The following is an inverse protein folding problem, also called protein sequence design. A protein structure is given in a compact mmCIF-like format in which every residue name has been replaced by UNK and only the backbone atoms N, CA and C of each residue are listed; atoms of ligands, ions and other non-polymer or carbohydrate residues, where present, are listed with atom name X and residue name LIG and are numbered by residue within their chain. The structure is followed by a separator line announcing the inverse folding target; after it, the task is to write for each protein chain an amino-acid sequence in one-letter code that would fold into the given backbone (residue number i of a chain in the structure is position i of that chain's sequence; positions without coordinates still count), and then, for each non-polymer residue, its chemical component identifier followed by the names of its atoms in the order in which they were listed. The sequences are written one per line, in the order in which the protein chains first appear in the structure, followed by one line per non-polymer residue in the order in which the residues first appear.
data_IF_768366282734
#
_entry.id   IF_768366282734
#
_cell.length_a   1.000
_cell.length_b   1.000
_cell.length_c   1.000
_cell.angle_alpha   90.00
_cell.angle_beta   90.00
_cell.angle_gamma   90.00
#
_symmetry.space_group_name_H-M   'P 1'
#
loop_
_entity.id
_entity.type
_entity.pdbx_description
1 polymer ?
#
# COMPACT_ATOMS: atom_id res chain seq x y z
N UNK A 1 5.27 -27.60 25.56
CA UNK A 1 5.39 -27.29 24.53
C UNK A 1 4.58 -28.43 23.35
N UNK A 2 3.48 -28.98 23.17
CA UNK A 2 2.65 -29.57 22.50
C UNK A 2 3.48 -29.88 20.90
N UNK A 3 4.16 -30.59 20.81
CA UNK A 3 4.55 -30.68 19.13
C UNK A 3 3.73 -31.48 18.51
N UNK A 4 3.00 -30.62 17.54
CA UNK A 4 1.37 -30.90 16.60
C UNK A 4 2.63 -32.79 15.77
N UNK A 5 1.73 -33.77 16.61
CA UNK A 5 1.52 -35.35 15.61
C UNK A 5 1.73 -35.14 14.18
N UNK A 6 1.37 -34.39 13.60
CA UNK A 6 1.41 -34.06 11.96
C UNK A 6 1.34 -32.74 11.85
N UNK A 7 2.39 -32.61 10.60
CA UNK A 7 2.40 -31.17 10.17
C UNK A 7 2.73 -31.26 8.75
N UNK A 8 1.98 -30.41 8.00
CA UNK A 8 1.42 -30.17 6.43
C UNK A 8 2.68 -29.45 6.22
N UNK A 9 3.12 -29.70 5.13
CA UNK A 9 4.58 -28.65 4.26
C UNK A 9 3.73 -28.21 3.11
N UNK A 10 4.50 -27.10 3.44
CA UNK A 10 3.88 -26.05 1.70
C UNK A 10 5.33 -25.33 1.67
N UNK A 11 5.08 -25.15 0.55
CA UNK A 11 5.96 -24.07 -0.30
C UNK A 11 5.49 -22.77 -0.59
N UNK A 12 6.27 -21.81 0.42
CA UNK A 12 6.44 -20.74 0.52
C UNK A 12 7.41 -19.87 -0.49
N UNK A 13 6.43 -18.33 -1.45
CA UNK A 13 7.55 -17.66 -1.83
C UNK A 13 6.94 -16.37 -1.27
N UNK A 14 8.09 -15.73 -0.90
CA UNK A 14 8.09 -14.71 -0.57
C UNK A 14 7.68 -13.53 -1.75
N UNK A 15 6.21 -12.70 -1.52
CA UNK A 15 6.26 -11.84 -2.68
C UNK A 15 6.72 -11.05 -2.74
N UNK A 16 7.94 -10.21 -2.23
CA UNK A 16 8.80 -9.08 -2.02
C UNK A 16 10.05 -9.64 -2.55
N UNK A 17 10.57 -10.47 -2.13
CA UNK A 17 11.99 -10.72 -2.86
C UNK A 17 12.35 -12.03 -3.29
N UNK A 18 11.09 -12.53 -3.13
CA UNK A 18 10.96 -14.27 -3.78
C UNK A 18 11.08 -15.33 -4.06
N UNK A 19 12.16 -15.30 -2.40
CA UNK A 19 12.38 -16.09 -1.98
C UNK A 19 11.84 -17.49 -1.29
N UNK A 20 11.88 -18.64 -1.64
CA UNK A 20 11.08 -19.35 -1.41
C UNK A 20 11.66 -20.51 -0.20
N UNK A 21 10.55 -21.31 0.55
CA UNK A 21 10.90 -21.90 1.27
C UNK A 21 10.03 -23.00 1.50
N UNK A 22 10.15 -23.98 2.50
CA UNK A 22 8.84 -25.31 3.26
C UNK A 22 9.10 -24.55 4.37
N UNK A 23 7.33 -24.14 4.91
CA UNK A 23 6.94 -23.83 6.08
C UNK A 23 6.21 -25.64 6.54
N UNK A 24 6.28 -26.00 7.46
CA UNK A 24 5.58 -26.92 7.82
C UNK A 24 4.32 -26.24 9.24
N UNK A 25 3.22 -26.50 9.05
CA UNK A 25 1.53 -26.02 9.19
C UNK A 25 1.28 -27.24 10.02
N UNK A 26 0.84 -26.83 11.64
CA UNK A 26 -0.03 -28.16 12.29
C UNK A 26 -1.72 -28.37 11.63
N UNK A 27 -1.69 -29.84 11.19
CA UNK A 27 -2.49 -30.27 10.70
C UNK A 27 -4.26 -29.61 11.03
N UNK A 28 -4.46 -29.73 12.44
CA UNK A 28 -5.30 -29.46 13.59
C UNK A 28 -5.96 -28.24 12.97
N UNK A 29 -4.87 -27.17 13.01
CA UNK A 29 -5.22 -26.21 12.46
C UNK A 29 -5.99 -25.29 11.03
N UNK A 30 -6.06 -26.32 10.27
CA UNK A 30 -5.99 -26.44 9.05
C UNK A 30 -7.47 -27.32 8.47
N UNK A 31 -7.70 -27.98 9.63
CA UNK A 31 -9.35 -28.47 9.63
C UNK A 31 -10.70 -27.98 10.12
N UNK A 32 -9.95 -27.12 10.77
CA UNK A 32 -10.70 -26.50 11.46
C UNK A 32 -11.34 -25.01 11.06
N UNK A 33 -10.79 -24.64 10.05
CA UNK A 33 -11.14 -23.70 9.40
C UNK A 33 -11.73 -23.94 7.65
N UNK A 34 -13.21 -23.70 7.28
CA UNK A 34 -14.00 -24.60 6.59
C UNK A 34 -13.72 -23.18 4.96
N UNK A 35 -12.77 -22.24 4.80
CA UNK A 35 -13.12 -21.55 3.75
C UNK A 35 -11.69 -20.78 3.53
N UNK A 36 -10.90 -20.35 4.33
CA UNK A 36 -9.90 -19.84 4.40
C UNK A 36 -8.65 -19.50 5.57
N UNK A 37 -7.00 -19.97 5.75
CA UNK A 37 -6.80 -19.52 6.89
C UNK A 37 -5.74 -18.97 6.07
N UNK A 38 -5.34 -17.86 7.41
CA UNK A 38 -4.26 -16.51 7.33
C UNK A 38 -3.40 -17.11 7.91
N UNK A 39 -1.99 -17.52 7.37
CA UNK A 39 -1.18 -17.92 8.10
C UNK A 39 -0.02 -15.84 8.11
N UNK A 40 0.49 -16.01 9.20
CA UNK A 40 1.74 -15.02 9.65
C UNK A 40 3.15 -15.52 8.98
N UNK A 41 3.94 -14.66 8.01
CA UNK A 41 5.20 -14.84 7.96
C UNK A 41 6.22 -14.17 8.54
N UNK A 42 6.69 -14.18 9.89
CA UNK A 42 7.59 -13.06 10.80
C UNK A 42 8.60 -13.24 9.56
N UNK A 43 9.57 -12.11 10.10
CA UNK A 43 10.94 -11.76 9.49
C UNK A 43 11.94 -12.67 10.18
N UNK A 44 13.16 -13.23 9.19
CA UNK A 44 13.82 -14.13 10.03
C UNK A 44 13.44 -15.66 9.13
N UNK A 45 12.23 -16.04 8.89
CA UNK A 45 11.41 -17.77 8.67
C UNK A 45 12.26 -17.66 7.98
N UNK A 46 11.71 -17.06 6.41
CA UNK A 46 12.08 -17.51 5.27
C UNK A 46 12.91 -16.22 4.50
N UNK A 47 12.41 -15.15 4.77
CA UNK A 47 13.66 -13.84 4.50
C UNK A 47 13.46 -12.67 5.22
N UNK A 48 14.34 -11.22 5.08
CA UNK A 48 14.00 -10.89 6.30
C UNK A 48 12.54 -9.87 5.69
N UNK A 49 11.58 -10.24 5.34
CA UNK A 49 10.31 -9.43 5.17
C UNK A 49 9.29 -10.27 5.73
N UNK A 50 8.51 -9.46 6.19
CA UNK A 50 7.30 -9.86 6.99
C UNK A 50 5.61 -9.66 6.12
N UNK A 51 4.97 -10.52 6.10
CA UNK A 51 4.22 -10.84 4.51
C UNK A 51 3.31 -12.08 5.29
N UNK A 52 1.62 -11.84 5.05
CA UNK A 52 0.43 -13.02 5.58
C UNK A 52 0.10 -13.22 3.92
N UNK A 53 0.12 -14.96 4.35
CA UNK A 53 -0.11 -15.65 2.98
C UNK A 53 -1.97 -16.21 3.33
N UNK A 54 -2.91 -16.74 2.83
CA UNK A 54 -3.65 -17.10 2.22
C UNK A 54 -3.87 -18.26 1.93
N UNK A 55 -4.18 -19.69 2.51
CA UNK A 55 -4.27 -20.92 2.44
C UNK A 55 -6.12 -21.35 2.26
N UNK A 56 -6.39 -22.03 1.37
CA UNK A 56 -7.67 -22.53 1.16
C UNK A 56 -7.39 -24.17 1.92
N UNK A 57 -8.97 -24.60 2.35
CA UNK A 57 -9.09 -26.03 2.25
C UNK A 57 -8.58 -26.65 1.79
N UNK A 58 -7.95 -26.73 0.27
CA UNK A 58 -7.64 -27.57 -0.21
C UNK A 58 -5.65 -27.15 -0.66
N UNK A 59 -4.99 -27.04 0.60
CA UNK A 59 -3.81 -26.57 0.96
C UNK A 59 -3.01 -25.59 -0.14
N UNK A 60 -3.63 -25.23 -1.20
CA UNK A 60 -3.26 -24.19 -1.83
C UNK A 60 -3.40 -22.71 -1.51
N UNK A 61 -2.15 -22.00 -1.73
CA UNK A 61 -2.04 -20.20 -1.57
C UNK A 61 -2.69 -19.79 -2.91
N UNK A 62 -3.92 -18.81 -2.11
CA UNK A 62 -4.82 -18.00 -2.84
C UNK A 62 -4.36 -16.69 -2.92
N UNK A 63 -3.40 -16.17 -2.46
CA UNK A 63 -2.76 -15.04 -2.10
C UNK A 63 -1.81 -14.24 -0.95
N UNK A 64 -1.44 -13.43 -1.43
CA UNK A 64 -0.04 -12.72 -0.43
C UNK A 64 -0.68 -11.28 0.15
N UNK A 65 -0.77 -11.21 1.28
CA UNK A 65 -0.45 -9.45 1.70
C UNK A 65 0.55 -9.32 2.28
N UNK A 66 1.41 -8.18 1.47
CA UNK A 66 2.47 -7.11 2.26
C UNK A 66 2.08 -6.46 3.62
N UNK A 67 2.81 -6.53 4.41
CA UNK A 67 2.51 -6.01 6.23
C UNK A 67 3.37 -4.45 6.12
N UNK A 68 2.71 -3.51 6.12
CA UNK A 68 3.21 -1.82 5.71
C UNK A 68 3.86 -1.77 7.07
N UNK A 69 2.62 -2.23 8.30
CA UNK A 69 3.41 -1.63 9.77
C UNK A 69 3.20 -2.68 10.14
N UNK A 70 3.86 -3.22 11.22
CA UNK A 70 3.82 -3.60 12.62
C UNK A 70 3.92 -2.58 13.53
N UNK A 71 3.16 -2.99 14.49
CA UNK A 71 2.91 -2.00 16.05
C UNK A 71 3.64 -3.41 17.10
N UNK A 72 4.35 -2.40 17.72
CA UNK A 72 4.79 -3.35 18.86
C UNK A 72 4.31 -2.57 20.11
N UNK A 73 4.37 -3.52 20.73
CA UNK A 73 3.23 -2.73 22.28
C UNK A 73 4.61 -2.25 23.45
N UNK A 74 5.50 -3.21 23.20
CA UNK A 74 7.14 -2.86 24.20
C UNK A 74 7.56 -1.55 23.34
N UNK A 75 7.60 -0.91 22.22
CA UNK A 75 8.08 0.01 21.92
C UNK A 75 7.05 1.67 21.95
N UNK A 76 5.69 1.04 22.61
CA UNK A 76 4.57 2.16 22.80
C UNK A 76 4.92 2.88 24.05
N UNK A 77 4.40 4.51 23.30
CA UNK A 77 4.50 5.22 24.30
C UNK A 77 3.30 6.00 24.71
N UNK A 78 3.05 6.22 26.00
CA UNK A 78 1.95 6.34 26.56
C UNK A 78 1.72 7.97 26.37
N UNK A 79 0.78 8.57 25.69
CA UNK A 79 0.58 10.39 25.59
C UNK A 79 -0.05 10.70 26.61
N UNK A 80 0.01 12.04 27.26
CA UNK A 80 -0.58 12.86 28.23
C UNK A 80 -2.24 13.07 28.30
N UNK A 81 -2.79 12.62 27.09
CA UNK A 81 -3.97 12.60 26.47
C UNK A 81 -4.65 10.86 27.06
N UNK A 82 -3.81 10.04 27.61
CA UNK A 82 -4.37 8.75 27.59
C UNK A 82 -3.72 7.83 26.10
N UNK A 83 -3.89 8.36 25.14
CA UNK A 83 -3.61 7.57 23.76
C UNK A 83 -2.23 6.76 23.56
N UNK A 84 -2.40 5.30 23.26
CA UNK A 84 -0.92 4.84 23.28
C UNK A 84 -0.25 5.09 21.42
N UNK A 85 0.57 5.47 21.61
CA UNK A 85 1.26 6.21 20.44
C UNK A 85 2.51 4.38 19.82
N UNK A 86 2.26 4.06 18.90
CA UNK A 86 3.16 3.03 18.61
C UNK A 86 4.19 3.52 17.87
N UNK A 87 5.66 3.10 18.18
CA UNK A 87 6.45 3.57 17.22
C UNK A 87 6.83 2.79 16.69
N UNK A 88 7.13 3.07 15.38
CA UNK A 88 7.56 2.28 13.98
C UNK A 88 8.74 1.83 14.30
N UNK A 89 9.11 0.33 14.03
CA UNK A 89 10.59 -0.65 14.57
C UNK A 89 11.43 -0.20 13.45
N UNK A 90 12.02 1.23 13.91
CA UNK A 90 13.23 1.40 12.95
C UNK A 90 14.44 1.15 13.24
N UNK A 91 14.12 -0.63 12.87
CA UNK A 91 15.95 -1.02 12.26
C UNK A 91 16.24 -0.23 11.16
N UNK A 92 15.81 0.62 10.26
CA UNK A 92 16.87 1.43 10.39
C UNK A 92 17.10 3.23 10.61
N UNK A 93 17.62 3.26 11.51
CA UNK A 93 18.01 4.61 12.12
C UNK A 93 18.21 5.55 10.62
N UNK A 94 17.01 6.20 10.06
CA UNK A 94 16.73 7.02 8.97
C UNK A 94 16.35 8.52 9.93
N UNK A 95 17.55 8.68 10.88
CA UNK A 95 17.70 10.14 11.38
C UNK A 95 18.90 10.99 10.61
N UNK A 96 18.58 11.85 10.09
CA UNK A 96 19.39 13.09 9.09
C UNK A 96 20.24 13.56 10.63
N UNK A 97 20.60 13.22 11.64
CA UNK A 97 20.72 14.02 12.30
C UNK A 97 21.72 12.99 13.34
N UNK A 98 23.22 12.58 14.03
CA UNK A 98 23.58 12.10 14.76
C UNK A 98 23.66 13.21 16.06
N UNK A 99 22.72 12.59 16.92
CA UNK A 99 22.61 12.67 18.25
C UNK A 99 23.79 12.44 18.99
N UNK A 100 24.37 13.59 19.78
CA UNK A 100 25.61 12.66 20.38
C UNK A 100 24.61 13.68 21.71
N UNK A 101 25.31 12.28 22.53
CA UNK A 101 25.02 12.44 23.90
C UNK A 101 26.41 13.19 25.18
N UNK A 102 25.81 14.59 25.44
CA UNK A 102 27.07 14.89 26.29
C UNK A 102 26.09 15.32 27.58
N UNK A 103 26.91 15.29 29.12
CA UNK A 103 26.38 15.10 30.22
C UNK A 103 25.69 16.37 30.37
N UNK A 104 24.34 16.39 30.95
CA UNK A 104 23.45 17.42 31.72
C UNK A 104 22.81 18.40 30.80
N UNK A 105 21.73 18.29 30.18
CA UNK A 105 20.82 19.10 29.63
C UNK A 105 20.60 20.42 28.29
N UNK A 106 22.01 19.64 27.66
CA UNK A 106 21.48 20.68 26.31
C UNK A 106 21.66 19.92 25.07
N UNK A 107 20.86 19.75 24.30
CA UNK A 107 20.71 18.91 23.14
C UNK A 107 21.75 19.78 21.74
N UNK A 108 22.93 19.36 21.11
CA UNK A 108 23.18 19.76 20.14
C UNK A 108 23.08 18.60 19.09
N UNK A 109 22.49 19.46 17.92
CA UNK A 109 22.14 18.55 16.96
C UNK A 109 23.09 19.00 15.60
N UNK A 110 23.72 18.12 14.84
CA UNK A 110 24.74 18.29 14.17
C UNK A 110 24.27 17.36 12.47
N UNK A 111 23.58 17.75 10.89
CA UNK A 111 23.33 17.56 10.71
C UNK A 111 24.58 16.58 9.89
N UNK A 112 24.23 14.92 9.70
CA UNK A 112 25.00 14.25 9.02
C UNK A 112 25.43 14.67 7.05
N UNK A 113 26.68 15.22 7.20
CA UNK A 113 27.20 15.95 5.75
C UNK A 113 27.73 14.69 5.29
N UNK A 114 26.99 14.25 3.96
CA UNK A 114 27.50 13.13 3.19
C UNK A 114 28.65 13.36 2.38
N UNK A 115 30.09 13.16 3.01
CA UNK A 115 31.26 13.27 2.14
C UNK A 115 31.06 12.28 0.76
N UNK A 116 31.00 13.18 -0.16
CA UNK A 116 31.13 12.37 -1.20
C UNK A 116 32.53 11.91 -1.73
N UNK A 117 33.40 11.00 -1.32
CA UNK A 117 34.26 10.07 -2.04
C UNK A 117 34.56 8.79 -1.69
N UNK A 118 34.61 8.72 -3.13
CA UNK A 118 35.60 6.88 -3.17
C UNK A 118 33.96 6.32 -3.88
N UNK A 119 34.50 5.78 -5.28
CA UNK A 119 34.21 5.39 -5.97
C UNK A 119 33.61 4.09 -6.64
N UNK A 120 32.56 3.56 -8.04
CA UNK A 120 32.46 2.55 -8.56
C UNK A 120 32.13 1.23 -8.41
N UNK A 121 30.89 1.14 -8.75
CA UNK A 121 30.47 -0.09 -9.20
C UNK A 121 29.08 0.22 -9.46
N UNK A 122 29.09 -0.18 -10.87
CA UNK A 122 27.98 0.44 -11.94
C UNK A 122 26.85 -1.01 -11.26
N UNK A 123 25.71 -0.43 -11.05
CA UNK A 123 24.40 -1.14 -10.43
C UNK A 123 23.63 -0.27 -10.92
N UNK A 124 22.95 -0.07 -12.28
CA UNK A 124 21.82 0.39 -12.63
C UNK A 124 20.51 0.24 -11.76
N UNK A 125 20.60 1.90 -11.20
CA UNK A 125 19.07 1.48 -10.30
C UNK A 125 17.98 2.27 -11.15
N UNK A 126 17.34 1.45 -11.82
CA UNK A 126 16.01 1.59 -12.29
C UNK A 126 15.13 1.83 -10.86
N UNK A 127 14.43 2.75 -10.65
CA UNK A 127 13.72 2.94 -9.27
C UNK A 127 14.06 3.86 -8.38
N UNK A 128 14.74 5.12 -8.54
CA UNK A 128 14.75 6.66 -7.97
C UNK A 128 13.88 7.13 -8.78
N UNK A 129 12.46 7.51 -8.71
CA UNK A 129 11.85 8.12 -9.30
C UNK A 129 12.54 9.90 -8.61
N UNK A 130 12.91 9.97 -9.77
CA UNK A 130 13.47 11.79 -9.55
C UNK A 130 12.10 12.02 -9.45
N UNK A 131 12.14 13.00 -8.40
CA UNK A 131 10.99 13.94 -8.04
C UNK A 131 11.03 15.27 -9.27
N UNK A 132 10.33 14.13 -10.30
CA UNK A 132 10.09 15.25 -11.70
C UNK A 132 9.48 16.36 -10.97
N UNK A 133 10.24 17.65 -11.23
CA UNK A 133 8.98 18.62 -11.27
C UNK A 133 8.56 18.65 -12.25
N UNK A 134 7.02 18.66 -12.05
CA UNK A 134 6.06 18.44 -12.96
C UNK A 134 5.53 19.85 -13.09
N UNK A 135 5.31 20.67 -14.05
CA UNK A 135 4.38 22.14 -14.84
C UNK A 135 3.14 21.43 -14.49
N UNK A 136 2.49 22.77 -13.75
CA UNK A 136 1.21 22.64 -14.20
C UNK A 136 0.44 21.96 -14.70
N UNK A 137 0.35 22.39 -16.10
CA UNK A 137 -0.24 21.40 -17.24
C UNK A 137 0.05 19.88 -17.31
N UNK A 138 1.59 19.73 -17.04
CA UNK A 138 1.34 17.90 -16.86
C UNK A 138 0.68 17.62 -16.07
N UNK A 139 0.67 18.07 -14.55
CA UNK A 139 -0.33 17.62 -13.76
C UNK A 139 -1.92 17.74 -13.91
N UNK A 140 -2.12 18.43 -14.74
CA UNK A 140 -3.47 18.57 -15.42
C UNK A 140 -3.58 17.40 -16.44
N UNK A 141 -2.40 17.26 -17.37
CA UNK A 141 -3.16 15.94 -18.05
C UNK A 141 -3.49 14.87 -17.98
N UNK A 142 -1.92 14.35 -16.61
CA UNK A 142 -2.39 13.07 -15.56
C UNK A 142 -3.42 12.82 -14.80
N UNK A 143 -4.02 13.68 -14.59
CA UNK A 143 -5.23 14.24 -13.45
C UNK A 143 -6.48 14.36 -13.63
N UNK A 144 -6.95 15.20 -14.92
CA UNK A 144 -7.64 16.16 -15.36
C UNK A 144 -9.11 14.69 -14.72
N UNK A 145 -9.20 13.94 -14.84
CA UNK A 145 -10.43 12.82 -14.15
C UNK A 145 -10.55 13.38 -12.81
N UNK A 146 -10.05 13.74 -12.15
CA UNK A 146 -9.74 13.61 -10.44
C UNK A 146 -10.13 14.87 -10.34
N UNK A 147 -9.47 16.53 -11.06
CA UNK A 147 -10.21 17.73 -11.27
C UNK A 147 -11.12 18.37 -11.30
N UNK A 148 -11.80 18.98 -10.07
CA UNK A 148 -13.20 19.32 -9.86
C UNK A 148 -13.34 20.70 -11.37
N UNK A 149 -14.46 20.29 -11.82
CA UNK A 149 -14.77 21.99 -13.09
C UNK A 149 -14.83 23.28 -12.27
N UNK A 150 -15.01 22.93 -10.80
CA UNK A 150 -14.69 24.55 -10.35
C UNK A 150 -13.41 24.90 -9.54
N UNK A 151 -12.48 24.40 -10.18
CA UNK A 151 -10.98 24.27 -9.28
C UNK A 151 -10.29 25.48 -10.03
N UNK A 152 -10.16 26.60 -9.40
CA UNK A 152 -9.99 27.84 -10.04
C UNK A 152 -8.37 28.12 -10.25
N UNK A 153 -7.73 26.81 -9.82
CA UNK A 153 -5.92 26.81 -10.26
C UNK A 153 -5.80 26.21 -11.43
N UNK A 154 -7.01 25.32 -12.34
CA UNK A 154 -6.87 24.75 -13.19
C UNK A 154 -7.92 24.99 -14.20
N UNK A 155 -8.25 26.17 -13.92
CA UNK A 155 -9.46 26.52 -14.37
C UNK A 155 -9.58 27.21 -16.52
N UNK A 156 -8.17 27.22 -16.56
CA UNK A 156 -7.77 27.78 -18.17
C UNK A 156 -7.69 26.13 -18.40
N UNK A 157 -7.17 25.48 -18.16
CA UNK A 157 -7.11 24.00 -18.46
C UNK A 157 -8.18 23.33 -19.14
N UNK A 158 -9.12 23.56 -18.00
CA UNK A 158 -10.65 22.82 -17.63
C UNK A 158 -11.68 23.37 -18.68
N UNK A 159 -11.65 24.55 -18.92
CA UNK A 159 -11.76 25.24 -20.12
C UNK A 159 -11.99 24.81 -21.66
N UNK A 160 -10.75 24.62 -21.63
CA UNK A 160 -10.07 24.63 -23.03
C UNK A 160 -10.15 23.15 -23.37
N UNK A 161 -10.71 22.26 -22.32
CA UNK A 161 -10.20 20.73 -22.54
C UNK A 161 -11.60 20.22 -23.09
N UNK A 162 -11.27 19.58 -24.13
CA UNK A 162 -12.46 19.04 -25.26
C UNK A 162 -13.17 17.84 -24.56
N UNK A 163 -12.19 17.11 -24.09
CA UNK A 163 -12.96 15.94 -23.05
C UNK A 163 -13.94 16.17 -22.03
N UNK A 164 -14.03 17.28 -22.15
CA UNK A 164 -15.35 18.08 -20.37
C UNK A 164 -16.38 18.24 -20.97
N UNK A 165 -16.28 18.50 -22.02
CA UNK A 165 -17.48 18.90 -23.12
C UNK A 165 -18.27 17.74 -23.07
N UNK A 166 -19.44 17.55 -22.53
CA UNK A 166 -20.65 16.96 -22.54
C UNK A 166 -21.77 17.20 -23.63
N UNK A 167 -22.02 16.78 -24.62
CA UNK A 167 -22.85 17.12 -25.66
C UNK A 167 -23.79 17.23 -25.22
N UNK A 168 -24.58 18.32 -25.80
CA UNK A 168 -25.74 19.09 -25.09
C UNK A 168 -26.68 18.43 -25.86
N UNK A 169 -26.67 17.17 -25.40
CA UNK A 169 -28.53 16.50 -25.42
C UNK A 169 -29.24 17.88 -24.92
N UNK A 170 -30.09 18.30 -26.48
CA UNK A 170 -30.78 18.94 -26.28
C UNK A 170 -32.30 18.60 -25.70
N UNK A 171 -33.07 18.96 -24.52
CA UNK A 171 -33.70 18.10 -24.46
C UNK A 171 -34.92 19.05 -24.58
N UNK A 172 -35.53 19.06 -25.77
CA UNK A 172 -36.68 19.50 -26.09
C UNK A 172 -38.34 18.78 -25.76
N UNK A 173 -38.61 19.49 -24.80
CA UNK A 173 -39.77 18.75 -24.48
C UNK A 173 -41.37 18.84 -25.67
N UNK A 174 -42.04 17.32 -25.48
CA UNK A 174 -43.40 17.88 -25.31
C UNK A 174 -44.03 17.88 -26.88
N UNK A 175 -44.84 16.81 -26.63
CA UNK A 175 -46.36 16.71 -26.76
C UNK A 175 -47.11 16.78 -28.22
N UNK A 176 -47.36 15.50 -28.66
CA UNK A 176 -49.35 15.55 -29.47
C UNK A 176 -49.92 14.16 -29.27
N UNK A 177 -50.59 14.27 -29.00
CA UNK A 177 -51.75 12.96 -28.85
C UNK A 177 -51.96 13.32 -30.33
N UNK A 178 -52.46 11.90 -30.84
CA UNK A 178 -53.10 10.80 -30.16
C UNK A 178 -53.23 9.53 -31.71
N UNK A 179 -54.61 8.56 -31.82
CA UNK A 179 -53.95 7.44 -30.92
C UNK A 179 -54.58 6.33 -32.36
N UNK A 180 -53.88 4.96 -32.11
CA UNK A 180 -54.99 3.96 -32.82
C UNK A 180 -54.38 2.54 -32.18
N UNK A 181 -55.40 1.58 -31.89
CA UNK A 181 -55.80 0.78 -31.68
C UNK A 181 -54.49 -0.10 -32.17
N UNK A 182 -53.82 -1.40 -31.83
CA UNK A 182 -54.76 -2.60 -32.02
C UNK A 182 -54.42 -3.89 -30.75
N UNK A 183 -54.98 -4.54 -30.31
CA UNK A 183 -55.04 -5.50 -29.14
C UNK A 183 -54.34 -6.50 -29.70
N UNK A 184 -53.63 -7.55 -28.57
CA UNK A 184 -53.95 -8.91 -28.56
C UNK A 184 -53.19 -8.93 -27.56
N UNK A 185 -53.79 -9.86 -27.00
CA UNK A 185 -53.75 -10.50 -25.75
C UNK A 185 -52.55 -12.24 -26.07
N UNK A 186 -51.43 -12.75 -25.30
CA UNK A 186 -51.71 -14.09 -24.66
C UNK A 186 -50.70 -14.08 -23.39
#
# INVERSE_FOLDING_TARGET
MQVPNSTIKIQVTCPICKTRDIVGLPERTLKENSHLITVSIHKGLICPHHFQLFIDKNLRIRGYQKVDLELNKETSIKLRNGVIAYSKNDNESKTPFKVLIYDNSTFKTIPKIRTKDQAVGNITQEGTSKSKIMSLKELYEEFWEFIDEKNKKFHEFITNDKRRKKPLIISNLNRVYNPLEVEQEF
#
